data_IF_055864293313
#
_entry.id   IF_055864293313
#
_cell.length_a   1.000
_cell.length_b   1.000
_cell.length_c   1.000
_cell.angle_alpha   90.00
_cell.angle_beta   90.00
_cell.angle_gamma   90.00
#
_symmetry.space_group_name_H-M   'P 1'
#
loop_
_entity.id
_entity.type
_entity.pdbx_description
1 polymer ?
#
# COMPACT_ATOMS: atom_id res chain seq x y z
N UNK A 1 -19.52 26.95 -1.71
CA UNK A 1 -19.01 26.10 -1.55
C UNK A 1 -19.01 26.26 0.02
N UNK A 2 -18.95 25.03 0.35
CA UNK A 2 -18.50 24.63 1.87
C UNK A 2 -16.79 24.49 2.16
N UNK A 3 -16.55 25.19 3.75
CA UNK A 3 -15.04 25.13 3.60
C UNK A 3 -14.63 24.58 5.49
N UNK A 4 -16.09 24.14 6.11
CA UNK A 4 -15.82 23.17 7.03
C UNK A 4 -15.39 21.69 7.17
N UNK A 5 -14.71 21.52 7.47
CA UNK A 5 -14.71 20.18 7.59
C UNK A 5 -15.48 19.31 8.71
N UNK A 6 -16.09 17.93 8.90
CA UNK A 6 -16.37 17.51 9.25
C UNK A 6 -15.72 17.34 11.13
N UNK A 7 -16.58 17.01 12.16
CA UNK A 7 -15.78 17.14 13.34
C UNK A 7 -15.07 15.37 13.04
N UNK A 8 -14.10 15.53 14.14
CA UNK A 8 -13.39 13.98 14.67
C UNK A 8 -14.76 13.07 14.62
N UNK A 9 -14.45 11.58 13.68
CA UNK A 9 -15.42 10.89 14.40
C UNK A 9 -15.51 9.95 15.90
N UNK A 10 -15.75 9.59 16.69
CA UNK A 10 -15.02 9.11 17.94
C UNK A 10 -14.90 7.62 17.90
N UNK A 11 -13.82 7.62 19.28
CA UNK A 11 -12.98 6.14 18.70
C UNK A 11 -13.61 5.02 18.22
N UNK A 12 -12.76 4.65 17.44
CA UNK A 12 -13.29 3.33 17.14
C UNK A 12 -13.15 2.44 17.91
N UNK A 13 -13.81 1.25 17.61
CA UNK A 13 -13.62 0.40 18.48
C UNK A 13 -13.80 -1.23 17.38
N UNK A 14 -13.41 -2.44 17.91
CA UNK A 14 -13.42 -3.63 16.86
C UNK A 14 -12.59 -4.62 17.24
N UNK A 15 -13.18 -6.00 15.91
CA UNK A 15 -12.69 -7.48 16.65
C UNK A 15 -12.31 -7.90 15.25
N UNK A 16 -11.61 -9.03 15.02
CA UNK A 16 -11.25 -10.11 14.33
C UNK A 16 -12.69 -10.64 13.74
N UNK A 17 -13.18 -10.90 12.71
CA UNK A 17 -14.26 -11.26 12.36
C UNK A 17 -14.25 -12.92 11.23
N UNK A 18 -12.44 -13.10 11.16
CA UNK A 18 -12.10 -13.94 10.05
C UNK A 18 -10.64 -13.75 10.09
N UNK A 19 -9.64 -14.65 9.45
CA UNK A 19 -8.48 -14.44 9.02
C UNK A 19 -8.03 -13.00 8.12
N UNK A 20 -9.02 -12.95 7.51
CA UNK A 20 -9.14 -11.81 6.18
C UNK A 20 -9.71 -10.54 6.14
N UNK A 21 -10.83 -10.68 8.00
CA UNK A 21 -11.60 -9.82 8.03
C UNK A 21 -11.83 -9.04 9.38
N UNK A 22 -12.35 -7.86 9.77
CA UNK A 22 -12.33 -6.96 10.66
C UNK A 22 -13.78 -6.40 10.86
N UNK A 23 -14.33 -6.37 12.10
CA UNK A 23 -15.83 -5.20 11.88
C UNK A 23 -15.29 -4.24 12.74
N UNK A 24 -15.53 -3.04 12.15
CA UNK A 24 -15.33 -1.78 13.04
C UNK A 24 -16.72 -0.94 13.52
N UNK A 25 -16.79 -0.25 14.84
CA UNK A 25 -17.41 0.60 14.75
C UNK A 25 -17.10 1.99 15.36
N UNK A 26 -17.45 2.70 15.12
CA UNK A 26 -17.12 4.24 15.56
C UNK A 26 -17.99 5.19 16.18
N UNK A 27 -18.32 6.55 16.60
CA UNK A 27 -18.82 7.39 16.82
C UNK A 27 -19.14 8.57 15.57
N UNK A 28 -19.85 8.88 15.04
CA UNK A 28 -20.62 9.57 14.59
C UNK A 28 -19.97 11.11 14.66
N UNK A 29 -19.01 11.66 13.34
CA UNK A 29 -18.87 13.09 12.57
C UNK A 29 -20.15 13.76 12.81
N UNK A 30 -19.80 14.86 12.97
CA UNK A 30 -20.51 16.46 12.65
C UNK A 30 -20.61 17.03 11.61
N UNK A 31 -21.43 17.55 10.89
CA UNK A 31 -21.02 18.73 9.81
C UNK A 31 -22.09 19.32 9.22
N UNK A 32 -21.59 21.00 9.01
CA UNK A 32 -23.04 21.78 8.82
C UNK A 32 -23.63 21.60 7.70
N UNK A 33 -23.28 20.89 6.73
CA UNK A 33 -23.99 20.03 5.77
C UNK A 33 -24.03 18.96 5.61
N UNK A 34 -23.14 18.36 5.96
CA UNK A 34 -23.71 16.57 6.70
C UNK A 34 -22.14 16.12 6.12
N UNK A 35 -22.36 14.39 6.71
CA UNK A 35 -21.08 13.76 6.43
C UNK A 35 -21.78 12.79 5.04
N UNK A 36 -20.64 12.55 3.93
CA UNK A 36 -21.37 12.03 3.19
C UNK A 36 -20.67 10.58 2.70
N UNK A 37 -19.38 10.19 3.54
CA UNK A 37 -18.50 9.25 3.69
C UNK A 37 -17.93 9.13 4.85
N UNK A 38 -17.71 8.00 5.38
CA UNK A 38 -16.45 7.68 6.05
C UNK A 38 -15.04 6.80 5.98
N UNK A 39 -13.61 7.18 5.78
CA UNK A 39 -12.81 6.73 5.33
C UNK A 39 -12.06 5.78 6.11
N UNK A 40 -11.71 4.61 5.80
CA UNK A 40 -11.14 3.57 7.10
C UNK A 40 -9.70 3.52 6.42
N UNK A 41 -8.51 4.13 7.53
CA UNK A 41 -7.72 4.08 6.98
C UNK A 41 -6.47 3.25 7.53
N UNK A 42 -5.47 2.56 6.83
CA UNK A 42 -4.75 1.70 7.62
C UNK A 42 -3.10 2.46 7.16
N UNK A 43 -2.41 2.81 8.25
CA UNK A 43 -1.06 3.18 8.17
C UNK A 43 -1.16 4.85 7.00
N UNK A 44 -2.25 5.67 7.45
CA UNK A 44 -2.46 6.76 6.48
C UNK A 44 -2.41 6.54 5.21
N UNK A 45 -3.40 4.99 4.68
CA UNK A 45 -3.56 5.21 3.51
C UNK A 45 -4.98 4.68 3.79
N UNK A 46 -6.00 5.29 2.93
CA UNK A 46 -7.45 5.11 2.72
C UNK A 46 -7.89 3.69 2.38
N UNK A 47 -7.93 2.24 2.71
CA UNK A 47 -8.58 1.15 2.42
C UNK A 47 -9.75 0.72 2.28
N UNK A 48 -10.64 1.40 3.07
CA UNK A 48 -12.50 1.19 2.57
C UNK A 48 -12.79 2.50 2.89
N UNK A 49 -13.89 2.34 2.16
CA UNK A 49 -15.05 3.97 2.09
C UNK A 49 -16.24 3.31 2.34
N UNK A 50 -17.40 3.79 3.26
CA UNK A 50 -18.59 3.33 3.80
C UNK A 50 -19.51 5.12 3.95
N UNK A 51 -20.82 4.72 3.10
CA UNK A 51 -21.90 6.05 3.57
C UNK A 51 -21.76 6.50 4.78
N UNK A 52 -22.19 7.71 4.90
CA UNK A 52 -21.98 8.77 6.21
C UNK A 52 -23.14 8.19 6.80
N UNK A 53 -24.22 8.16 6.57
CA UNK A 53 -25.04 7.05 7.57
C UNK A 53 -25.01 5.57 8.19
N UNK A 54 -23.32 5.34 7.97
CA UNK A 54 -22.88 4.18 8.81
C UNK A 54 -22.01 4.59 9.24
N UNK A 55 -22.02 3.56 10.90
CA UNK A 55 -20.85 4.30 12.19
C UNK A 55 -20.20 2.68 12.38
N UNK A 56 -20.51 1.57 11.08
CA UNK A 56 -19.75 0.50 11.51
C UNK A 56 -19.57 -0.26 10.16
N UNK A 57 -18.34 -0.93 10.12
CA UNK A 57 -18.38 -2.02 8.64
C UNK A 57 -17.44 -2.70 9.13
N UNK A 58 -17.91 -3.97 7.78
CA UNK A 58 -16.42 -5.03 8.01
C UNK A 58 -15.24 -4.99 7.02
N UNK A 59 -13.99 -4.53 7.71
CA UNK A 59 -13.13 -4.48 6.36
C UNK A 59 -12.34 -5.80 6.31
N UNK A 60 -13.35 -6.12 4.30
CA UNK A 60 -12.38 -7.63 4.14
C UNK A 60 -10.98 -7.05 3.30
N UNK A 61 -10.66 -8.25 2.61
CA UNK A 61 -9.17 -8.32 1.63
C UNK A 61 -8.30 -8.34 2.54
N UNK A 62 -8.52 -8.38 4.19
CA UNK A 62 -6.47 -8.27 5.18
C UNK A 62 -6.12 -9.72 4.91
N UNK A 63 -4.75 -9.47 5.29
CA UNK A 63 -3.47 -10.90 5.41
C UNK A 63 -3.63 -11.42 7.03
N UNK A 64 -4.08 -12.68 6.73
CA UNK A 64 -3.60 -13.51 8.30
C UNK A 64 -2.63 -13.06 9.10
N UNK A 65 -2.81 -13.38 10.09
CA UNK A 65 -1.57 -12.76 11.29
C UNK A 65 -1.17 -11.66 11.02
N UNK A 66 -1.40 -10.93 10.54
CA UNK A 66 -1.08 -9.10 10.46
C UNK A 66 -1.97 -8.67 11.58
N UNK A 67 -0.56 -7.50 12.01
CA UNK A 67 -1.19 -6.18 13.06
C UNK A 67 -1.59 -5.22 11.95
N UNK A 68 -2.88 -4.94 12.78
CA UNK A 68 -3.52 -3.33 11.96
C UNK A 68 -3.80 -2.24 12.75
N UNK A 69 -3.48 -1.28 12.12
CA UNK A 69 -4.03 0.57 12.81
C UNK A 69 -4.82 1.17 11.92
N UNK A 70 -6.10 0.57 12.54
CA UNK A 70 -7.32 1.57 11.31
C UNK A 70 -7.43 3.29 12.40
N UNK A 71 -7.42 3.82 11.62
CA UNK A 71 -8.18 4.99 12.11
C UNK A 71 -9.06 5.04 10.72
N UNK A 72 -10.08 6.22 11.11
CA UNK A 72 -11.58 7.24 10.23
C UNK A 72 -11.23 8.32 10.52
N UNK A 73 -11.95 8.41 9.08
CA UNK A 73 -12.09 9.96 8.93
C UNK A 73 -13.42 10.23 8.37
N UNK A 74 -13.88 11.41 8.66
CA UNK A 74 -14.91 11.95 7.93
C UNK A 74 -15.12 12.14 6.49
N UNK A 75 -15.81 12.85 5.93
CA UNK A 75 -15.55 13.36 4.43
C UNK A 75 -17.04 13.73 4.16
N UNK A 76 -17.18 15.15 3.70
CA UNK A 76 -17.88 15.96 3.26
C UNK A 76 -18.58 15.82 1.97
N UNK A 77 -19.36 16.54 1.65
CA UNK A 77 -19.68 16.80 0.05
C UNK A 77 -18.77 17.70 -0.96
N UNK A 78 -18.24 18.32 -0.37
CA UNK A 78 -16.88 19.15 -0.70
C UNK A 78 -15.44 18.75 -0.36
N UNK A 79 -15.27 17.66 -0.63
CA UNK A 79 -14.39 16.53 -0.11
C UNK A 79 -13.71 16.83 0.98
N UNK A 80 -13.78 17.93 1.90
CA UNK A 80 -13.03 18.24 3.01
C UNK A 80 -13.19 16.92 4.09
N UNK A 81 -11.42 16.54 4.53
CA UNK A 81 -11.79 15.31 5.63
C UNK A 81 -11.58 15.98 6.62
N UNK A 82 -12.25 15.40 7.73
CA UNK A 82 -12.03 15.52 8.94
C UNK A 82 -10.58 15.46 9.50
N UNK A 83 -10.19 15.62 11.18
CA UNK A 83 -8.87 14.94 11.38
C UNK A 83 -9.25 13.92 11.40
N UNK A 84 -8.43 12.54 11.60
CA UNK A 84 -8.73 11.06 11.82
C UNK A 84 -8.97 11.24 13.37
N UNK A 85 -9.85 9.83 13.61
CA UNK A 85 -10.15 9.35 15.12
C UNK A 85 -8.65 9.09 15.81
N UNK A 86 -8.78 8.25 17.01
CA UNK A 86 -7.85 7.94 17.82
C UNK A 86 -7.90 6.29 17.12
N UNK A 87 -6.79 5.82 16.74
CA UNK A 87 -6.14 4.55 16.32
C UNK A 87 -6.71 3.21 16.94
N UNK A 88 -7.43 2.19 16.50
CA UNK A 88 -7.79 1.11 16.98
C UNK A 88 -6.98 0.02 16.35
N UNK A 89 -6.51 -0.96 17.62
CA UNK A 89 -4.85 -1.91 16.75
C UNK A 89 -5.29 -3.00 16.82
N UNK A 90 -5.76 -4.28 15.92
CA UNK A 90 -6.25 -5.48 15.95
C UNK A 90 -5.36 -5.89 15.03
N UNK A 91 -5.47 -7.17 15.32
CA UNK A 91 -4.71 -8.83 14.75
C UNK A 91 -5.76 -9.37 13.92
N UNK A 92 -5.43 -9.52 13.08
CA UNK A 92 -6.08 -10.96 12.15
C UNK A 92 -5.64 -12.36 12.94
N UNK A 93 -6.16 -13.21 12.96
CA UNK A 93 -6.16 -14.54 13.19
C UNK A 93 -5.10 -15.48 12.28
N UNK A 94 -4.71 -16.46 12.27
CA UNK A 94 -3.63 -17.09 11.37
C UNK A 94 -2.45 -16.22 11.00
N UNK A 95 -1.45 -17.41 10.06
CA UNK A 95 -0.74 -16.84 9.36
C UNK A 95 -0.39 -16.68 8.05
N UNK A 96 0.55 -16.10 7.63
CA UNK A 96 0.76 -15.88 6.16
C UNK A 96 2.09 -15.89 5.85
N UNK A 97 2.90 -16.30 5.23
CA UNK A 97 4.54 -16.37 4.55
C UNK A 97 4.49 -14.96 3.63
N UNK A 98 3.93 -14.52 3.07
CA UNK A 98 3.55 -13.47 2.48
C UNK A 98 4.08 -13.70 0.70
N UNK A 99 4.18 -15.15 0.54
CA UNK A 99 4.77 -15.71 -0.87
C UNK A 99 3.57 -15.21 -1.68
N UNK A 100 1.67 -15.52 -1.84
CA UNK A 100 1.38 -15.12 -2.18
C UNK A 100 1.45 -13.80 -2.64
N UNK A 101 1.62 -12.99 -1.91
CA UNK A 101 1.67 -11.49 -2.13
C UNK A 101 3.06 -10.52 -2.60
N UNK A 102 4.14 -11.74 -2.90
CA UNK A 102 5.59 -11.22 -3.38
C UNK A 102 5.42 -10.97 -4.73
N UNK A 103 5.53 -9.63 -5.71
CA UNK A 103 5.86 -9.75 -7.16
C UNK A 103 6.47 -11.18 -7.83
N UNK A 104 5.88 -11.72 -8.44
CA UNK A 104 6.32 -12.64 -9.52
C UNK A 104 6.81 -12.62 -10.72
N UNK A 105 7.61 -13.46 -11.58
CA UNK A 105 8.30 -13.05 -12.91
C UNK A 105 9.41 -11.82 -12.92
N UNK A 106 10.23 -11.31 -11.42
CA UNK A 106 10.69 -10.48 -11.10
C UNK A 106 12.39 -11.15 -11.99
N UNK A 107 12.67 -10.01 -12.87
CA UNK A 107 13.84 -9.79 -13.92
C UNK A 107 14.46 -8.52 -13.69
N UNK A 108 16.26 -8.89 -13.87
CA UNK A 108 16.61 -7.54 -13.38
C UNK A 108 17.87 -8.08 -14.47
N UNK A 109 18.23 -6.42 -15.22
CA UNK A 109 19.26 -6.72 -16.13
C UNK A 109 20.00 -5.61 -16.28
N UNK A 110 21.29 -4.93 -17.00
CA UNK A 110 22.10 -3.94 -16.67
C UNK A 110 21.97 -3.65 -18.50
N UNK A 111 21.53 -2.67 -18.53
CA UNK A 111 22.03 -1.72 -20.07
C UNK A 111 23.34 -0.64 -19.69
N UNK A 112 23.79 -0.26 -21.22
CA UNK A 112 24.79 0.81 -21.05
C UNK A 112 23.67 1.73 -22.32
N UNK A 113 23.94 2.77 -21.71
CA UNK A 113 23.64 4.62 -22.38
C UNK A 113 24.25 5.37 -21.93
N UNK A 114 24.38 6.71 -23.11
CA UNK A 114 25.70 7.87 -22.72
C UNK A 114 26.66 7.40 -21.43
N UNK A 115 27.40 5.89 -21.92
CA UNK A 115 28.15 6.16 -21.15
C UNK A 115 28.29 5.93 -19.85
N UNK A 116 26.94 5.51 -19.27
CA UNK A 116 26.33 4.85 -18.05
C UNK A 116 25.44 3.97 -17.65
N UNK A 117 25.46 2.86 -16.85
CA UNK A 117 24.81 1.78 -16.32
C UNK A 117 23.86 1.88 -16.06
N UNK A 118 22.69 1.40 -16.16
CA UNK A 118 21.11 1.31 -15.82
C UNK A 118 20.53 0.00 -15.13
N UNK A 119 19.95 -0.04 -14.34
CA UNK A 119 19.41 -1.14 -13.65
C UNK A 119 17.60 -1.42 -14.30
N UNK A 120 17.40 -2.37 -15.14
CA UNK A 120 16.37 -2.60 -15.92
C UNK A 120 15.33 -4.20 -14.84
N UNK A 121 14.54 -3.30 -14.50
CA UNK A 121 13.51 -4.13 -13.50
C UNK A 121 12.68 -4.34 -14.72
N UNK A 122 11.48 -5.88 -14.59
CA UNK A 122 10.67 -6.04 -14.63
C UNK A 122 9.72 -7.49 -14.39
N UNK A 123 8.72 -7.25 -13.65
CA UNK A 123 7.93 -8.07 -12.95
C UNK A 123 6.17 -8.16 -13.13
N UNK A 124 5.92 -9.22 -12.71
CA UNK A 124 4.47 -9.26 -12.41
C UNK A 124 4.01 -8.80 -11.56
N UNK A 125 2.68 -7.97 -11.03
CA UNK A 125 1.88 -7.68 -9.95
C UNK A 125 1.90 -8.79 -9.14
N UNK A 126 1.54 -8.92 -7.67
CA UNK A 126 0.87 -9.78 -7.38
C UNK A 126 -0.81 -9.88 -7.70
N UNK A 127 -1.84 -10.88 -7.35
CA UNK A 127 -2.73 -10.69 -7.63
C UNK A 127 -3.49 -10.71 -6.21
N UNK A 128 -4.18 -9.55 -6.62
CA UNK A 128 -4.59 -9.11 -5.38
C UNK A 128 -6.22 -8.18 -6.17
N UNK A 129 -7.34 -8.70 -4.75
CA UNK A 129 -8.64 -7.84 -4.76
C UNK A 129 -8.30 -6.14 -5.46
N UNK A 130 -7.59 -5.84 -5.36
CA UNK A 130 -7.23 -4.61 -5.65
C UNK A 130 -6.42 -3.97 -6.12
N UNK A 131 -5.80 -2.48 -7.14
CA UNK A 131 -4.74 -2.10 -7.67
C UNK A 131 -3.61 -1.72 -6.92
N UNK A 132 -2.65 -2.25 -7.47
CA UNK A 132 -1.00 -2.02 -6.46
C UNK A 132 -0.48 -0.64 -7.40
N UNK A 133 -0.63 0.31 -6.76
CA UNK A 133 0.24 1.64 -6.95
C UNK A 133 1.73 1.91 -6.45
N UNK A 134 2.06 1.30 -5.66
CA UNK A 134 2.91 1.36 -4.94
C UNK A 134 4.31 -0.11 -4.72
N UNK A 135 5.33 0.30 -4.63
CA UNK A 135 6.47 -0.79 -4.82
C UNK A 135 7.51 0.13 -4.12
N UNK A 136 8.25 -1.05 -2.98
CA UNK A 136 9.21 -1.12 -2.66
C UNK A 136 10.89 -1.10 -3.25
N UNK A 137 11.45 -0.73 -3.83
CA UNK A 137 12.88 -1.35 -4.78
C UNK A 137 14.01 -1.44 -3.35
N UNK A 138 14.42 -2.58 -3.40
CA UNK A 138 15.97 -2.71 -1.90
C UNK A 138 16.77 -2.86 -3.27
N UNK A 139 17.92 -2.23 -3.17
CA UNK A 139 19.32 -2.33 -3.94
C UNK A 139 20.04 -2.96 -3.05
N UNK A 140 21.09 -3.40 -2.88
CA UNK A 140 22.46 -3.21 -1.77
C UNK A 140 22.12 -3.76 -0.57
N UNK A 141 21.00 -4.11 0.08
CA UNK A 141 20.37 -3.73 1.45
C UNK A 141 19.99 -2.71 2.00
N UNK A 142 20.09 -1.81 1.11
CA UNK A 142 19.37 -0.58 1.59
C UNK A 142 18.21 -0.23 0.83
N UNK A 143 17.30 0.61 1.62
CA UNK A 143 16.23 0.95 1.44
C UNK A 143 15.54 2.28 0.36
N UNK A 144 16.56 2.37 -0.65
CA UNK A 144 16.91 3.47 -1.53
C UNK A 144 15.57 3.81 -2.45
N UNK A 145 14.73 3.17 -2.35
CA UNK A 145 14.20 3.68 -3.64
C UNK A 145 12.27 3.47 -2.94
N UNK A 146 11.11 4.44 -2.68
CA UNK A 146 9.95 3.71 -2.92
C UNK A 146 9.70 4.17 -4.75
N UNK A 147 9.57 3.08 -5.38
CA UNK A 147 8.27 3.58 -6.47
C UNK A 147 7.06 3.79 -6.26
N UNK A 148 6.33 4.89 -6.47
CA UNK A 148 4.95 5.62 -6.60
C UNK A 148 5.04 5.40 -7.83
N UNK A 149 3.84 4.95 -8.71
CA UNK A 149 3.09 5.07 -9.77
C UNK A 149 2.27 6.40 -9.37
N UNK A 150 2.24 7.43 -10.09
CA UNK A 150 1.69 8.62 -10.04
C UNK A 150 0.67 8.23 -11.10
N UNK A 151 0.48 7.20 -11.44
CA UNK A 151 -0.91 7.12 -12.43
C UNK A 151 -1.31 5.46 -12.25
N UNK A 152 -2.28 5.16 -13.50
CA UNK A 152 -2.56 4.24 -14.15
C UNK A 152 -1.17 2.78 -13.86
N UNK A 153 -1.17 1.89 -12.73
CA UNK A 153 -0.17 0.80 -12.57
C UNK A 153 0.01 -0.01 -14.17
N UNK A 154 0.62 -0.67 -14.90
CA UNK A 154 0.62 -1.14 -15.48
C UNK A 154 -0.04 -2.65 -16.03
N UNK A 155 -1.11 -2.46 -16.59
CA UNK A 155 -1.90 -3.68 -16.58
C UNK A 155 -1.29 -4.78 -17.08
N UNK A 156 -0.58 -5.98 -16.96
CA UNK A 156 0.17 -6.61 -16.90
C UNK A 156 1.70 -6.91 -15.89
N UNK A 157 2.55 -7.05 -16.90
CA UNK A 157 4.44 -7.12 -16.55
C UNK A 157 4.58 -5.63 -16.35
N UNK A 158 4.93 -5.09 -15.39
CA UNK A 158 5.70 -4.01 -14.89
C UNK A 158 7.14 -3.47 -15.14
N UNK A 159 7.75 -2.75 -15.42
CA UNK A 159 8.82 -2.34 -16.18
C UNK A 159 9.32 -1.15 -15.32
N UNK A 160 10.61 -0.91 -15.03
CA UNK A 160 11.42 0.36 -14.50
C UNK A 160 12.65 0.19 -14.75
N UNK A 161 12.97 1.41 -15.11
CA UNK A 161 14.87 1.75 -15.25
C UNK A 161 15.44 2.50 -14.30
N UNK A 162 16.37 2.60 -13.83
CA UNK A 162 17.07 3.63 -13.03
C UNK A 162 18.90 3.46 -13.24
N UNK A 163 19.09 4.62 -12.90
CA UNK A 163 20.75 4.99 -13.05
C UNK A 163 21.64 3.81 -11.81
N UNK A 164 22.54 3.37 -12.38
CA UNK A 164 23.40 2.34 -11.21
C UNK A 164 24.97 3.25 -11.23
N UNK A 165 25.26 4.05 -12.09
CA UNK A 165 26.67 4.64 -12.48
C UNK A 165 27.44 4.25 -13.56
N UNK A 166 28.65 5.01 -13.49
CA UNK A 166 29.47 4.39 -14.94
C UNK A 166 30.55 3.58 -14.53
N UNK A 167 30.43 2.86 -13.40
CA UNK A 167 31.59 2.10 -13.36
C UNK A 167 31.04 0.62 -13.52
N UNK A 168 32.13 -0.31 -14.37
CA UNK A 168 31.68 -1.33 -14.88
C UNK A 168 32.34 -2.58 -13.72
N UNK A 169 31.50 -3.71 -13.84
CA UNK A 169 31.79 -4.91 -13.09
C UNK A 169 31.60 -4.52 -11.49
N UNK A 170 30.97 -3.84 -11.16
CA UNK A 170 30.12 -3.36 -10.09
C UNK A 170 28.39 -4.49 -9.49
N UNK A 171 28.67 -5.31 -8.79
CA UNK A 171 27.76 -6.46 -8.61
C UNK A 171 26.29 -5.72 -7.53
N UNK A 172 25.48 -5.61 -8.21
CA UNK A 172 24.28 -5.59 -7.12
C UNK A 172 23.07 -6.33 -6.87
N UNK A 173 22.64 -6.31 -5.71
CA UNK A 173 21.40 -6.98 -5.64
C UNK A 173 20.52 -6.40 -5.27
N UNK A 174 19.04 -6.97 -5.92
CA UNK A 174 18.08 -6.50 -6.18
C UNK A 174 16.98 -6.87 -5.71
N UNK A 175 15.92 -6.76 -4.90
CA UNK A 175 14.24 -7.01 -5.15
C UNK A 175 13.15 -6.21 -4.71
N UNK A 176 12.05 -6.58 -4.84
CA UNK A 176 10.84 -5.58 -4.44
C UNK A 176 9.72 -6.33 -4.01
N UNK A 177 8.92 -5.36 -2.96
CA UNK A 177 7.64 -5.89 -2.75
C UNK A 177 6.35 -4.41 -3.41
N UNK A 178 4.79 -5.08 -3.08
CA UNK A 178 4.33 -4.16 -3.48
C UNK A 178 3.54 -3.86 -2.12
N UNK A 179 2.96 -2.66 -1.90
CA UNK A 179 1.92 -2.19 -1.04
C UNK A 179 1.13 -2.26 -1.56
N UNK A 180 0.09 -3.43 -0.61
CA UNK A 180 -1.13 -4.12 -0.97
C UNK A 180 -2.57 -2.95 -1.11
N UNK A 181 -3.66 -3.54 -1.12
CA UNK A 181 -5.04 -2.73 -1.20
C UNK A 181 -5.13 -2.28 0.45
N UNK A 182 -4.98 -3.30 1.36
CA UNK A 182 -4.90 -3.31 2.97
C UNK A 182 -4.09 -2.70 3.31
N UNK A 183 -3.43 -1.51 2.64
CA UNK A 183 -2.27 -0.32 3.22
C UNK A 183 -1.10 -1.16 3.78
N UNK A 184 -0.82 -2.41 3.55
CA UNK A 184 0.41 -2.98 4.51
C UNK A 184 1.52 -3.22 2.91
N UNK A 185 2.76 -3.72 3.60
CA UNK A 185 3.37 -4.51 2.37
C UNK A 185 3.31 -5.86 2.39
N UNK A 186 3.37 -6.08 0.90
CA UNK A 186 3.68 -7.60 0.89
C UNK A 186 4.65 -8.48 0.75
N UNK A 187 4.89 -9.50 0.64
CA UNK A 187 6.24 -10.28 0.53
C UNK A 187 7.43 -9.98 -0.37
N UNK A 188 8.19 -9.83 -0.31
CA UNK A 188 9.56 -9.76 -1.07
C UNK A 188 9.81 -10.57 -2.42
N UNK A 189 9.53 -10.17 -3.30
CA UNK A 189 10.05 -11.03 -5.15
C UNK A 189 11.30 -11.74 -4.51
N UNK A 190 11.85 -12.75 -5.07
CA UNK A 190 13.06 -13.23 -5.49
C UNK A 190 14.73 -12.42 -5.59
N UNK A 191 15.31 -12.58 -4.89
CA UNK A 191 16.67 -11.95 -4.57
C UNK A 191 17.07 -11.83 -6.22
N UNK A 192 17.86 -10.62 -7.40
CA UNK A 192 18.12 -10.86 -8.54
C UNK A 192 19.96 -10.55 -8.01
N UNK A 193 20.50 -10.84 -8.51
CA UNK A 193 22.38 -10.42 -8.46
C UNK A 193 22.28 -9.78 -10.21
N UNK A 194 22.66 -8.77 -10.32
CA UNK A 194 23.42 -7.96 -11.39
C UNK A 194 24.82 -7.60 -11.56
N UNK A 195 25.30 -7.54 -12.65
CA UNK A 195 26.82 -6.96 -12.78
C UNK A 195 27.01 -6.10 -13.92
N UNK A 196 27.34 -4.67 -13.82
CA UNK A 196 27.74 -3.55 -14.49
C UNK A 196 28.13 -4.22 -15.61
N UNK A 197 28.16 -3.82 -17.31
CA UNK A 197 28.82 -4.14 -18.25
C UNK A 197 29.49 -5.63 -18.46
N UNK A 198 28.58 -6.67 -18.16
CA UNK A 198 28.85 -7.63 -17.94
C UNK A 198 27.12 -8.41 -19.35
#
# INVERSE_FOLDING_TARGET
ADHSAPTRPGPPTGRPVGSREVQLAWGAARDDRGVVSYDIEQGGVRIHSVGGAQTSTVVTGLRPGTRYVFTVRARDAADNLSPASAAVRLTTPGTDDGRATAPTGFTAATHRSDGAYYLDLAWDPPDTDGVITEYSIRLDGTSTTSLEWGGDPPRGRARYSFYLGRTAGEEHRVRLRARLPDGTWGGWSAQRTVTTGR
#
